data_IF_095440730084
#
_entry.id   IF_095440730084
#
_cell.length_a   1.000
_cell.length_b   1.000
_cell.length_c   1.000
_cell.angle_alpha   90.00
_cell.angle_beta   90.00
_cell.angle_gamma   90.00
#
_symmetry.space_group_name_H-M   'P 1'
#
loop_
_entity.id
_entity.type
_entity.pdbx_description
1 polymer ?
#
# COMPACT_ATOMS: atom_id res chain seq x y z
N UNK A 1 13.48 -15.21 -25.80
CA UNK A 1 14.44 -14.83 -24.78
C UNK A 1 13.53 -15.41 -23.91
N UNK A 2 14.39 -16.27 -23.15
CA UNK A 2 13.71 -17.23 -21.66
C UNK A 2 13.96 -16.01 -20.39
N UNK A 3 12.65 -16.05 -20.09
CA UNK A 3 13.16 -15.71 -18.40
C UNK A 3 12.19 -16.68 -17.29
N UNK A 4 12.84 -16.07 -15.92
CA UNK A 4 12.16 -17.23 -14.86
C UNK A 4 11.42 -15.57 -14.32
N UNK A 5 10.51 -16.13 -13.53
CA UNK A 5 9.35 -15.68 -12.51
C UNK A 5 9.52 -16.03 -11.13
N UNK A 6 10.45 -15.34 -10.05
CA UNK A 6 10.64 -16.40 -9.09
C UNK A 6 9.81 -16.05 -8.21
N UNK A 7 8.67 -16.22 -7.11
CA UNK A 7 8.12 -16.06 -6.25
C UNK A 7 7.58 -16.77 -5.06
N UNK A 8 7.45 -16.37 -4.13
CA UNK A 8 6.74 -16.66 -2.73
C UNK A 8 5.26 -16.79 -2.58
N UNK A 9 4.92 -17.88 -2.42
CA UNK A 9 3.29 -17.71 -1.88
C UNK A 9 2.85 -17.84 -0.51
N UNK A 10 3.56 -16.85 -0.01
CA UNK A 10 2.56 -16.75 1.80
C UNK A 10 1.24 -16.76 1.88
N UNK A 11 0.56 -17.85 2.46
CA UNK A 11 -1.06 -17.64 2.61
C UNK A 11 -1.35 -16.77 3.14
N UNK A 12 -0.83 -15.91 4.18
CA UNK A 12 -1.53 -14.90 5.00
C UNK A 12 -1.60 -13.91 4.41
N UNK A 13 -0.78 -12.97 3.58
CA UNK A 13 -0.71 -11.72 3.24
C UNK A 13 -0.79 -11.60 1.62
N UNK A 14 -0.08 -12.46 0.92
CA UNK A 14 -0.27 -12.93 -0.43
C UNK A 14 -1.70 -12.95 -0.74
N UNK A 15 -2.46 -13.05 -0.37
CA UNK A 15 -3.98 -13.55 -1.29
C UNK A 15 -4.28 -12.34 -1.98
N UNK A 16 -3.61 -11.24 -1.43
CA UNK A 16 -4.65 -9.86 -2.59
C UNK A 16 -3.37 -9.65 -3.66
N UNK A 17 -2.21 -10.34 -3.76
CA UNK A 17 -0.75 -9.72 -4.48
C UNK A 17 -1.05 -11.09 -5.61
N UNK A 18 -0.92 -12.26 -5.20
CA UNK A 18 -1.12 -13.23 -5.70
C UNK A 18 -1.42 -13.17 -7.65
N UNK A 19 -2.64 -12.68 -7.82
CA UNK A 19 -3.58 -12.43 -9.06
C UNK A 19 -2.84 -11.38 -9.88
N UNK A 20 -2.04 -10.38 -8.87
CA UNK A 20 -1.44 -9.46 -9.87
C UNK A 20 -0.18 -10.25 -10.43
N UNK A 21 0.35 -10.94 -10.26
CA UNK A 21 1.63 -11.96 -10.86
C UNK A 21 1.45 -12.61 -11.71
N UNK A 22 0.20 -12.93 -11.37
CA UNK A 22 -0.15 -13.97 -12.41
C UNK A 22 -0.68 -13.47 -13.55
N UNK A 23 -1.08 -12.52 -13.59
CA UNK A 23 -1.71 -11.55 -14.57
C UNK A 23 -0.51 -10.88 -14.97
N UNK A 24 0.69 -10.49 -14.58
CA UNK A 24 1.75 -10.30 -14.93
C UNK A 24 2.27 -11.07 -15.65
N UNK A 25 3.00 -12.12 -15.16
CA UNK A 25 3.44 -13.59 -15.87
C UNK A 25 2.74 -13.61 -17.70
N UNK A 26 1.09 -13.74 -17.46
CA UNK A 26 0.49 -13.68 -18.53
C UNK A 26 0.66 -12.38 -19.47
N UNK A 27 1.17 -11.01 -18.83
CA UNK A 27 1.20 -9.82 -19.84
C UNK A 27 2.97 -10.27 -20.23
N UNK A 28 3.71 -10.86 -19.59
CA UNK A 28 5.60 -10.55 -19.87
C UNK A 28 5.10 -11.65 -20.52
N UNK A 29 4.11 -13.02 -21.29
CA UNK A 29 4.36 -13.84 -21.89
C UNK A 29 4.07 -13.57 -23.70
N UNK A 30 3.45 -12.67 -23.49
CA UNK A 30 3.32 -11.74 -24.76
C UNK A 30 5.29 -11.15 -25.58
N UNK A 31 6.02 -11.09 -24.56
CA UNK A 31 7.04 -10.50 -24.81
C UNK A 31 8.53 -11.58 -25.01
N UNK A 32 8.42 -12.72 -23.95
CA UNK A 32 8.74 -13.52 -23.47
C UNK A 32 8.60 -14.87 -23.21
N UNK A 33 9.80 -15.93 -22.98
CA UNK A 33 9.19 -17.64 -22.95
C UNK A 33 9.21 -17.46 -21.70
N UNK A 34 8.31 -17.39 -20.52
CA UNK A 34 7.91 -17.31 -19.05
C UNK A 34 7.56 -18.43 -18.34
N UNK A 35 9.16 -18.81 -17.67
CA UNK A 35 8.99 -20.16 -16.74
C UNK A 35 8.56 -19.44 -15.04
N UNK A 36 7.48 -19.80 -14.80
CA UNK A 36 6.66 -19.81 -13.55
C UNK A 36 7.52 -20.57 -11.96
N UNK A 37 8.41 -19.74 -11.98
CA UNK A 37 9.03 -20.96 -10.15
C UNK A 37 8.71 -20.56 -8.90
N UNK A 38 7.53 -21.14 -8.21
CA UNK A 38 6.92 -20.91 -7.06
C UNK A 38 7.38 -21.89 -5.76
N UNK A 39 7.60 -21.27 -5.04
CA UNK A 39 8.23 -21.40 -3.98
C UNK A 39 7.30 -21.68 -3.00
N UNK A 40 7.22 -22.82 -2.26
CA UNK A 40 5.91 -22.71 -0.63
C UNK A 40 6.41 -23.11 0.26
N UNK A 41 5.88 -22.92 1.39
CA UNK A 41 6.24 -22.34 3.01
C UNK A 41 6.67 -23.79 3.30
N UNK A 42 6.54 -24.72 2.67
CA UNK A 42 6.93 -25.99 3.25
C UNK A 42 7.80 -26.31 2.39
N UNK A 43 8.94 -26.09 2.18
CA UNK A 43 10.34 -25.67 2.23
C UNK A 43 11.36 -26.55 1.94
N UNK A 44 10.66 -27.59 0.75
CA UNK A 44 11.68 -28.87 0.25
C UNK A 44 12.02 -28.18 -0.92
N UNK A 45 11.89 -27.67 -1.74
CA UNK A 45 12.78 -27.45 -3.17
C UNK A 45 12.97 -25.99 -3.00
N UNK A 46 13.71 -25.47 -2.79
CA UNK A 46 14.71 -24.37 -3.50
C UNK A 46 15.58 -24.65 -4.51
N UNK A 47 14.86 -24.95 -5.87
CA UNK A 47 15.65 -25.14 -6.84
C UNK A 47 15.63 -23.97 -7.92
N UNK A 48 15.46 -22.98 -7.10
CA UNK A 48 14.96 -21.91 -7.68
C UNK A 48 16.79 -20.60 -7.03
N UNK A 49 16.56 -19.11 -7.01
CA UNK A 49 17.92 -18.72 -6.95
C UNK A 49 19.08 -18.52 -6.13
N UNK A 50 18.58 -20.29 -5.19
CA UNK A 50 19.73 -20.38 -4.57
C UNK A 50 21.16 -20.06 -4.86
N UNK A 51 21.46 -19.99 -6.29
CA UNK A 51 22.53 -18.79 -6.87
C UNK A 51 22.57 -17.52 -6.20
N UNK A 52 21.32 -16.68 -6.13
CA UNK A 52 20.84 -15.41 -5.38
C UNK A 52 21.54 -15.19 -4.30
N UNK A 53 20.81 -16.29 -3.51
CA UNK A 53 21.33 -16.61 -1.95
C UNK A 53 22.58 -17.11 -1.83
N UNK A 54 23.04 -17.97 -2.25
CA UNK A 54 24.31 -17.77 -2.18
C UNK A 54 25.82 -17.59 -2.85
N UNK A 55 25.13 -16.24 -3.37
CA UNK A 55 26.07 -15.52 -4.03
C UNK A 55 26.18 -14.52 -2.87
N UNK A 56 25.39 -13.87 -1.88
CA UNK A 56 24.72 -13.27 -0.47
C UNK A 56 25.21 -13.54 0.78
N UNK A 57 25.78 -14.71 0.98
CA UNK A 57 26.78 -15.10 1.90
C UNK A 57 25.98 -16.17 2.89
N UNK A 58 26.53 -16.77 3.53
CA UNK A 58 26.10 -17.89 4.78
C UNK A 58 24.49 -17.52 5.69
N UNK A 59 23.51 -16.93 4.72
CA UNK A 59 22.42 -17.63 5.85
C UNK A 59 21.57 -19.30 6.05
N UNK A 60 22.65 -19.87 7.30
CA UNK A 60 22.31 -21.02 7.78
C UNK A 60 20.77 -21.16 8.14
N UNK A 61 19.81 -20.45 7.75
CA UNK A 61 18.70 -21.64 7.68
C UNK A 61 17.45 -20.64 6.88
N UNK A 62 16.67 -20.83 6.81
CA UNK A 62 15.76 -20.51 5.86
C UNK A 62 15.69 -19.04 5.70
N UNK A 63 15.63 -18.10 4.70
CA UNK A 63 15.33 -17.07 5.04
C UNK A 63 13.87 -16.80 5.11
N UNK A 64 13.14 -16.35 6.45
CA UNK A 64 12.00 -15.56 6.21
C UNK A 64 11.35 -14.86 5.42
N UNK A 65 10.94 -15.85 4.87
CA UNK A 65 9.72 -15.53 3.60
C UNK A 65 9.24 -14.43 3.87
N UNK A 66 9.53 -13.76 2.51
CA UNK A 66 8.76 -12.13 2.62
C UNK A 66 7.30 -12.85 2.12
N UNK A 67 6.26 -12.05 2.19
CA UNK A 67 5.06 -12.19 2.26
C UNK A 67 4.55 -11.67 0.39
N UNK A 68 5.35 -10.99 -0.20
CA UNK A 68 5.06 -10.36 -1.30
C UNK A 68 6.51 -9.85 -2.68
N UNK A 69 6.94 -11.13 -2.72
CA UNK A 69 8.38 -10.39 -3.90
C UNK A 69 8.39 -11.75 -4.76
N UNK A 70 8.57 -10.77 -6.08
CA UNK A 70 8.82 -11.12 -7.43
C UNK A 70 10.50 -10.89 -8.22
N UNK A 71 10.89 -12.14 -8.23
CA UNK A 71 12.01 -11.62 -8.99
C UNK A 71 12.45 -12.61 -10.30
N UNK A 72 12.54 -11.44 -11.25
CA UNK A 72 12.49 -11.29 -12.46
C UNK A 72 13.83 -11.79 -13.13
N UNK A 73 14.38 -12.90 -13.94
CA UNK A 73 15.69 -13.09 -14.34
C UNK A 73 15.74 -13.82 -15.90
N UNK A 74 16.21 -13.18 -16.26
CA UNK A 74 16.96 -13.38 -17.57
C UNK A 74 17.45 -14.49 -17.91
N UNK A 75 17.28 -15.50 -18.18
CA UNK A 75 18.01 -17.30 -18.01
C UNK A 75 19.57 -16.98 -18.84
N UNK A 76 19.06 -16.18 -19.85
CA UNK A 76 20.38 -15.59 -20.99
C UNK A 76 21.39 -14.94 -19.83
N UNK A 77 21.48 -13.80 -19.34
CA UNK A 77 22.72 -13.11 -18.91
C UNK A 77 22.38 -13.27 -17.33
N UNK A 78 21.81 -13.64 -16.60
CA UNK A 78 21.67 -13.86 -15.02
C UNK A 78 21.04 -12.57 -14.81
N UNK A 79 21.28 -11.40 -15.00
CA UNK A 79 20.64 -10.28 -14.70
C UNK A 79 19.31 -10.21 -14.15
N UNK A 80 18.72 -9.69 -13.20
CA UNK A 80 17.33 -10.00 -12.29
C UNK A 80 16.91 -8.28 -12.14
N UNK A 81 15.88 -8.35 -11.82
CA UNK A 81 15.16 -6.96 -11.54
C UNK A 81 13.92 -7.58 -10.55
N UNK A 82 13.88 -6.84 -9.44
CA UNK A 82 13.29 -6.92 -8.36
C UNK A 82 11.90 -6.30 -8.10
N UNK A 83 10.84 -7.04 -7.86
CA UNK A 83 9.45 -6.32 -7.48
C UNK A 83 8.95 -6.72 -6.29
N UNK A 84 8.78 -5.85 -5.11
CA UNK A 84 8.61 -6.43 -3.77
C UNK A 84 7.69 -5.63 -3.46
N UNK A 85 6.90 -5.57 -2.66
CA UNK A 85 5.80 -5.65 -1.69
C UNK A 85 5.89 -6.23 -0.36
N UNK A 86 6.65 -5.74 0.23
CA UNK A 86 6.59 -6.38 1.90
C UNK A 86 6.39 -5.04 2.83
N UNK A 87 5.71 -5.63 3.60
CA UNK A 87 5.29 -4.80 4.98
C UNK A 87 6.92 -4.25 5.73
N UNK A 88 7.56 -5.26 5.32
CA UNK A 88 8.89 -5.59 5.70
C UNK A 88 10.18 -5.78 4.48
N UNK A 89 10.53 -4.82 4.58
CA UNK A 89 11.55 -4.90 3.58
C UNK A 89 12.68 -5.66 3.94
N UNK A 90 12.97 -6.66 4.16
CA UNK A 90 13.41 -8.30 5.05
C UNK A 90 15.02 -8.17 4.46
N UNK A 91 15.72 -9.07 5.56
CA UNK A 91 16.93 -9.01 4.64
C UNK A 91 17.03 -9.71 3.61
N UNK A 92 16.17 -10.36 2.68
CA UNK A 92 16.26 -11.17 1.60
C UNK A 92 16.26 -10.05 0.54
N UNK A 93 14.93 -8.93 0.69
CA UNK A 93 14.80 -8.02 -0.50
C UNK A 93 15.98 -7.37 -0.76
N UNK A 94 16.53 -7.08 0.81
CA UNK A 94 17.49 -6.60 0.57
C UNK A 94 19.03 -6.99 0.17
N UNK A 95 19.01 -8.00 0.49
CA UNK A 95 20.41 -8.77 -0.60
C UNK A 95 20.21 -9.03 -2.01
N UNK A 96 19.05 -9.52 -2.26
CA UNK A 96 18.40 -9.37 -3.88
C UNK A 96 18.65 -8.21 -4.47
N UNK A 97 18.08 -6.99 -3.75
CA UNK A 97 18.40 -5.61 -4.18
C UNK A 97 20.72 -4.81 -3.88
N UNK A 98 20.76 -5.49 -3.40
CA UNK A 98 22.25 -5.35 -3.22
C UNK A 98 22.73 -6.49 -4.15
N UNK A 99 22.64 -7.24 -4.89
CA UNK A 99 23.44 -8.13 -5.73
C UNK A 99 23.97 -7.49 -6.95
N UNK A 100 24.98 -7.70 -7.78
CA UNK A 100 25.29 -7.57 -8.79
C UNK A 100 24.72 -7.61 -9.99
N UNK A 101 24.09 -8.61 -9.92
CA UNK A 101 22.75 -9.03 -11.21
C UNK A 101 21.06 -8.57 -10.98
N UNK A 102 21.55 -7.49 -10.01
CA UNK A 102 20.03 -6.72 -9.88
C UNK A 102 20.87 -5.20 -10.12
N UNK A 103 19.29 -5.16 -11.41
CA UNK A 103 19.88 -4.46 -11.92
C UNK A 103 18.59 -2.81 -11.87
N UNK A 104 17.69 -3.36 -11.18
CA UNK A 104 16.35 -2.63 -10.94
C UNK A 104 15.75 -3.18 -9.79
N UNK A 105 15.28 -2.17 -8.74
CA UNK A 105 14.57 -2.54 -7.50
C UNK A 105 13.12 -1.55 -7.72
N UNK A 106 11.94 -2.41 -7.60
CA UNK A 106 10.62 -1.52 -7.59
C UNK A 106 10.26 -2.00 -6.35
N UNK A 107 9.93 -1.35 -5.58
CA UNK A 107 9.62 -0.99 -3.95
C UNK A 107 7.91 -0.63 -4.26
N UNK A 108 6.95 -1.10 -4.27
CA UNK A 108 6.17 -0.50 -3.57
C UNK A 108 5.40 -0.84 -2.00
N UNK A 109 5.72 -0.18 -1.28
CA UNK A 109 5.40 -0.31 0.38
C UNK A 109 4.48 0.30 0.87
N UNK A 110 3.78 -0.18 2.03
CA UNK A 110 2.88 0.41 3.08
C UNK A 110 3.77 1.48 3.97
N UNK A 111 4.59 0.82 4.59
CA UNK A 111 5.72 1.24 5.88
C UNK A 111 7.06 1.37 4.87
N UNK A 112 7.21 3.10 4.94
CA UNK A 112 8.32 3.44 4.19
C UNK A 112 9.16 3.43 5.69
N UNK A 113 9.00 3.70 6.67
CA UNK A 113 10.18 4.02 8.02
C UNK A 113 11.10 3.07 7.76
N UNK A 114 11.06 1.95 7.67
CA UNK A 114 11.83 1.52 8.06
C UNK A 114 13.12 1.11 6.59
N UNK A 115 11.96 0.62 5.73
CA UNK A 115 12.75 0.88 4.07
C UNK A 115 14.06 2.03 4.58
N UNK A 116 13.33 3.10 4.51
CA UNK A 116 14.06 4.20 4.43
C UNK A 116 15.50 3.95 5.25
N UNK A 117 14.98 3.85 6.29
CA UNK A 117 16.19 3.47 7.71
C UNK A 117 17.16 2.56 7.02
N UNK A 118 17.09 1.75 6.17
CA UNK A 118 18.25 0.69 5.75
C UNK A 118 18.40 1.41 4.43
N UNK A 119 17.92 1.73 3.71
CA UNK A 119 18.42 2.38 2.34
C UNK A 119 19.25 3.91 2.61
N UNK A 120 18.92 4.41 4.17
CA UNK A 120 20.30 5.60 4.40
C UNK A 120 21.64 5.15 5.18
N UNK A 121 21.30 3.67 5.69
CA UNK A 121 22.13 3.11 6.30
C UNK A 121 23.64 2.73 5.05
N UNK A 122 22.75 2.06 4.06
CA UNK A 122 23.22 1.14 2.89
C UNK A 122 22.98 1.32 1.89
N UNK A 123 23.97 2.47 1.47
CA UNK A 123 23.93 3.17 0.10
C UNK A 123 24.32 2.09 -0.87
N UNK A 124 24.93 0.77 -0.73
CA UNK A 124 24.58 -0.08 -1.67
C UNK A 124 23.10 -0.66 -2.49
N UNK A 125 22.09 -0.72 -2.27
CA UNK A 125 20.95 -0.51 -3.04
C UNK A 125 20.95 -0.19 -3.84
N UNK A 126 21.39 -0.13 -5.05
CA UNK A 126 21.31 0.34 -6.82
C UNK A 126 20.22 0.04 -7.22
N UNK A 127 20.09 0.86 -7.91
CA UNK A 127 18.79 1.69 -8.92
C UNK A 127 17.11 1.11 -8.47
N UNK A 128 16.94 1.71 -6.98
CA UNK A 128 15.90 1.65 -6.16
C UNK A 128 14.93 2.66 -6.70
N UNK A 129 13.63 2.59 -7.24
CA UNK A 129 12.49 3.09 -7.59
C UNK A 129 11.45 2.80 -6.74
N UNK A 130 10.93 4.01 -5.73
CA UNK A 130 9.65 3.67 -4.78
C UNK A 130 8.46 3.85 -6.32
N UNK A 131 7.82 3.32 -5.91
CA UNK A 131 6.54 3.76 -6.57
C UNK A 131 5.20 3.34 -5.64
N UNK A 132 4.19 4.00 -6.10
CA UNK A 132 3.16 3.97 -4.88
C UNK A 132 2.35 2.35 -5.20
N UNK A 133 1.98 1.66 -3.99
CA UNK A 133 1.02 0.53 -3.94
C UNK A 133 0.58 0.46 -5.20
N UNK A 134 -0.69 1.63 -5.12
CA UNK A 134 -1.66 1.07 -6.11
C UNK A 134 -1.47 1.15 -7.46
N UNK A 135 -0.34 0.51 -8.02
CA UNK A 135 0.38 -0.17 -9.07
C UNK A 135 -0.25 -1.29 -9.09
N UNK A 136 0.01 -2.09 -7.37
CA UNK A 136 0.66 -3.39 -7.34
C UNK A 136 -1.52 -4.39 -6.75
N UNK A 137 -2.17 -3.22 -6.46
CA UNK A 137 -3.17 -3.61 -5.42
C UNK A 137 -4.36 -4.09 -6.53
N UNK A 138 -4.65 -5.51 -6.10
CA UNK A 138 -5.54 -5.73 -7.15
C UNK A 138 -6.49 -5.93 -6.23
N UNK A 139 -7.41 -5.13 -6.28
CA UNK A 139 -9.16 -4.61 -5.83
C UNK A 139 -10.14 -5.35 -6.27
N UNK A 140 -9.51 -6.63 -6.16
CA UNK A 140 -10.88 -7.80 -7.40
C UNK A 140 -11.34 -8.38 -6.24
N UNK A 141 -11.79 -8.37 -4.83
CA UNK A 141 -12.66 -8.88 -4.38
C UNK A 141 -14.31 -8.69 -4.34
N UNK A 142 -14.20 -7.21 -4.87
CA UNK A 142 -15.75 -6.79 -4.67
C UNK A 142 -15.88 -5.34 -6.13
N UNK A 143 -17.06 -5.54 -7.07
CA UNK A 143 -17.47 -4.69 -7.81
C UNK A 143 -17.69 -3.59 -7.32
N UNK A 144 -16.46 -2.88 -7.27
CA UNK A 144 -16.12 -1.23 -7.24
C UNK A 144 -17.53 -0.25 -8.02
N UNK A 145 -17.98 -0.58 -9.21
CA UNK A 145 -18.77 -0.14 -9.54
C UNK A 145 -20.47 -0.15 -8.76
N UNK A 146 -20.76 -1.63 -8.77
CA UNK A 146 -21.45 -1.94 -7.95
C UNK A 146 -21.83 -0.91 -6.52
N UNK A 147 -21.29 -0.96 -6.07
CA UNK A 147 -20.71 -0.47 -4.49
C UNK A 147 -21.07 0.73 -4.70
N UNK A 148 -20.44 2.02 -5.74
CA UNK A 148 -20.14 3.23 -6.15
C UNK A 148 -22.27 3.69 -6.35
N UNK A 149 -22.70 2.73 -7.42
CA UNK A 149 -23.90 3.03 -7.70
C UNK A 149 -25.12 2.71 -6.54
N UNK A 150 -24.98 1.50 -5.55
CA UNK A 150 -25.69 1.33 -4.38
C UNK A 150 -25.45 2.68 -3.05
N UNK A 151 -23.76 3.38 -3.27
CA UNK A 151 -23.86 4.72 -2.79
C UNK A 151 -24.43 6.25 -2.63
N UNK A 152 -24.45 6.08 -4.23
CA UNK A 152 -25.60 6.91 -4.57
C UNK A 152 -26.94 6.83 -4.63
N UNK A 153 -27.42 5.67 -4.44
CA UNK A 153 -28.74 5.53 -3.69
C UNK A 153 -29.06 5.75 -2.45
N UNK A 154 -28.27 6.19 -1.83
CA UNK A 154 -28.58 5.76 -0.10
C UNK A 154 -28.79 7.31 0.28
N UNK A 155 -30.15 7.36 0.42
CA UNK A 155 -30.40 8.97 0.56
C UNK A 155 -30.28 9.95 2.22
N UNK A 156 -29.86 8.82 3.25
CA UNK A 156 -29.51 9.24 4.34
C UNK A 156 -28.19 8.34 5.02
N UNK A 157 -26.87 9.28 4.65
CA UNK A 157 -25.58 8.55 5.56
C UNK A 157 -25.54 9.03 6.28
N UNK A 158 -24.87 8.01 7.55
CA UNK A 158 -24.33 8.47 8.85
C UNK A 158 -23.55 9.64 8.49
N UNK A 159 -23.74 11.00 9.40
CA UNK A 159 -23.05 12.03 9.55
C UNK A 159 -21.82 11.74 10.31
N UNK A 160 -21.58 10.59 11.41
CA UNK A 160 -20.33 10.42 11.67
C UNK A 160 -18.88 9.86 10.94
N UNK A 161 -18.04 10.25 11.08
CA UNK A 161 -17.03 9.25 10.44
C UNK A 161 -16.94 7.84 10.87
N UNK A 162 -16.38 7.21 9.53
CA UNK A 162 -15.97 5.72 9.33
C UNK A 162 -15.04 5.33 9.93
N UNK A 163 -14.81 4.68 10.60
CA UNK A 163 -13.11 3.62 10.71
C UNK A 163 -13.52 2.23 11.00
N UNK A 164 -13.11 1.51 10.39
CA UNK A 164 -12.87 -0.12 10.57
C UNK A 164 -11.84 -0.65 10.72
N UNK A 165 -11.24 -1.23 11.45
CA UNK A 165 -10.14 -1.78 11.66
C UNK A 165 -9.97 -2.26 13.06
N UNK A 166 -8.69 -2.95 13.18
CA UNK A 166 -8.22 -3.68 14.42
C UNK A 166 -7.06 -2.76 15.03
N UNK A 167 -6.64 -2.85 16.50
CA UNK A 167 -5.50 -2.58 17.15
C UNK A 167 -5.90 -1.16 17.52
N UNK A 168 -7.25 -1.01 17.78
CA UNK A 168 -7.66 0.61 18.54
C UNK A 168 -6.88 0.81 19.92
N UNK A 169 -7.18 0.26 20.72
CA UNK A 169 -6.66 0.13 21.86
C UNK A 169 -5.02 -0.08 22.17
N UNK A 170 -4.35 -0.14 21.54
CA UNK A 170 -2.79 -1.00 21.58
C UNK A 170 -2.38 0.44 20.97
N UNK A 171 -2.42 0.59 19.88
CA UNK A 171 -1.34 1.41 18.57
C UNK A 171 -2.52 2.61 17.76
N UNK A 172 -3.47 2.76 18.21
CA UNK A 172 -4.35 3.83 17.75
C UNK A 172 -5.27 3.99 18.92
N UNK A 173 -5.00 4.69 19.72
CA UNK A 173 -5.48 5.25 20.47
C UNK A 173 -6.09 6.58 20.27
N UNK A 174 -5.78 7.23 19.48
CA UNK A 174 -6.54 8.62 18.95
C UNK A 174 -7.43 8.38 18.12
N UNK A 175 -8.22 6.74 17.90
CA UNK A 175 -9.37 6.76 17.34
C UNK A 175 -10.34 6.18 18.00
N UNK A 176 -10.08 5.77 19.40
CA UNK A 176 -10.90 5.72 20.56
C UNK A 176 -11.15 6.82 21.04
N UNK A 177 -10.17 8.05 21.01
CA UNK A 177 -10.54 9.09 21.33
C UNK A 177 -11.87 10.09 20.95
N UNK A 178 -11.72 9.90 19.29
CA UNK A 178 -12.86 10.26 18.73
C UNK A 178 -14.21 9.93 18.36
N UNK A 179 -14.17 8.24 19.02
CA UNK A 179 -15.50 7.37 19.16
C UNK A 179 -15.97 8.37 20.57
N UNK A 180 -15.42 7.83 21.52
CA UNK A 180 -15.55 8.38 22.64
C UNK A 180 -15.99 9.73 23.01
N UNK A 181 -15.32 10.63 22.14
CA UNK A 181 -16.26 11.96 21.59
C UNK A 181 -17.82 12.43 21.03
N UNK A 182 -17.94 10.96 20.34
CA UNK A 182 -19.17 10.91 19.54
C UNK A 182 -19.02 11.39 18.15
N UNK A 183 -17.58 11.45 17.21
CA UNK A 183 -17.93 11.79 16.36
C UNK A 183 -17.79 10.30 15.10
N UNK A 184 -17.02 9.24 15.79
CA UNK A 184 -17.17 8.17 15.05
C UNK A 184 -17.73 7.63 15.21
N UNK A 185 -18.49 6.29 14.06
CA UNK A 185 -19.17 5.48 14.63
C UNK A 185 -18.74 4.39 15.32
N UNK A 186 -19.72 3.34 16.27
CA UNK A 186 -18.72 2.46 16.82
C UNK A 186 -18.29 1.40 16.32
N UNK A 187 -16.73 1.47 17.02
CA UNK A 187 -16.03 0.32 16.32
C UNK A 187 -16.81 -0.72 16.52
N UNK A 188 -17.01 -2.15 15.91
CA UNK A 188 -16.98 -3.15 15.82
C UNK A 188 -16.54 -3.99 14.65
N UNK A 189 -16.34 -5.43 15.48
CA UNK A 189 -15.27 -6.52 14.28
C UNK A 189 -16.61 -6.73 13.52
N UNK A 190 -16.66 -6.38 11.71
CA UNK A 190 -17.56 -6.91 11.04
C UNK A 190 -16.90 -7.74 10.16
N UNK A 191 -18.13 -8.95 9.66
CA UNK A 191 -18.02 -9.59 9.16
C UNK A 191 -17.30 -8.95 7.48
N UNK A 192 -16.78 -9.44 6.73
CA UNK A 192 -15.99 -8.87 5.67
C UNK A 192 -17.87 -8.45 4.53
N UNK A 193 -18.44 -9.68 4.68
CA UNK A 193 -19.79 -8.74 3.91
C UNK A 193 -20.07 -8.13 4.19
N UNK A 194 -20.55 -7.45 5.67
CA UNK A 194 -20.98 -6.21 6.05
C UNK A 194 -20.02 -4.90 5.61
N UNK A 195 -18.93 -5.08 6.06
CA UNK A 195 -17.92 -4.12 5.81
C UNK A 195 -17.83 -3.00 4.83
N UNK A 196 -17.97 -3.22 3.26
CA UNK A 196 -18.03 -2.65 2.50
C UNK A 196 -19.38 -1.66 2.72
N UNK A 197 -20.50 -2.21 2.72
CA UNK A 197 -22.22 -1.92 3.35
C UNK A 197 -21.94 -0.74 4.46
N UNK A 198 -21.26 -1.05 5.37
CA UNK A 198 -20.47 0.00 6.56
C UNK A 198 -20.14 1.02 6.35
N UNK A 199 -18.85 0.80 5.37
CA UNK A 199 -18.10 2.15 4.64
C UNK A 199 -19.52 3.02 3.38
N UNK A 200 -19.98 2.71 2.63
CA UNK A 200 -20.67 3.43 1.65
C UNK A 200 -21.93 4.39 2.26
N UNK A 201 -22.15 3.68 3.51
CA UNK A 201 -23.51 3.96 4.28
C UNK A 201 -22.88 5.43 4.86
N UNK A 202 -21.31 5.76 5.08
CA UNK A 202 -21.16 7.20 5.55
C UNK A 202 -20.67 8.02 5.10
N UNK A 203 -21.15 9.42 5.42
CA UNK A 203 -20.37 10.58 4.67
C UNK A 203 -19.24 10.91 4.51
N UNK A 204 -18.43 9.97 5.40
CA UNK A 204 -16.93 10.77 5.52
C UNK A 204 -16.09 9.67 5.87
N UNK A 205 -14.90 9.45 5.60
CA UNK A 205 -14.18 8.14 6.46
C UNK A 205 -13.29 8.97 7.65
N UNK A 206 -12.52 8.16 8.27
CA UNK A 206 -11.20 8.14 8.97
C UNK A 206 -10.27 7.73 8.32
N UNK A 207 -9.25 8.28 8.00
CA UNK A 207 -8.08 7.21 7.89
C UNK A 207 -6.96 8.00 8.90
N UNK A 208 -6.55 7.31 9.91
CA UNK A 208 -5.18 7.37 10.48
C UNK A 208 -3.89 6.48 10.40
N UNK A 209 -2.66 6.71 10.63
CA UNK A 209 -1.62 6.16 10.00
C UNK A 209 -0.90 7.20 11.03
N UNK A 210 -0.95 7.29 12.22
CA UNK A 210 0.75 7.88 13.19
C UNK A 210 0.95 7.07 13.55
N UNK A 211 2.15 6.38 13.63
CA UNK A 211 3.07 5.65 14.40
C UNK A 211 4.31 6.42 15.02
N UNK A 212 4.05 7.21 15.84
CA UNK A 212 4.95 8.34 16.56
C UNK A 212 5.69 7.80 17.30
N UNK A 213 4.87 6.85 18.21
CA UNK A 213 5.96 5.82 19.30
C UNK A 213 6.91 4.76 18.71
N UNK A 214 6.35 4.30 17.65
CA UNK A 214 7.16 3.09 17.15
C UNK A 214 8.51 3.73 16.76
N UNK A 215 8.52 5.14 16.45
CA UNK A 215 9.28 5.09 14.77
C UNK A 215 10.01 7.16 16.09
N UNK A 216 10.81 6.16 17.09
CA UNK A 216 11.78 7.49 17.45
C UNK A 216 12.95 8.71 16.40
N UNK A 217 12.27 8.70 15.12
CA UNK A 217 12.94 9.53 14.57
C UNK A 217 11.59 10.51 13.86
N UNK A 218 11.89 11.36 14.28
CA UNK A 218 11.13 12.72 13.86
C UNK A 218 10.55 13.04 12.42
N UNK A 219 11.85 12.71 11.36
CA UNK A 219 12.35 13.15 10.34
C UNK A 219 12.40 12.15 9.33
N UNK A 220 11.44 11.07 9.09
CA UNK A 220 11.72 9.96 7.84
C UNK A 220 10.37 8.96 7.34
N UNK A 221 9.46 9.07 8.36
CA UNK A 221 8.16 8.69 8.45
C UNK A 221 7.28 9.57 7.15
N UNK A 222 7.04 9.04 5.44
CA UNK A 222 6.39 9.38 5.04
C UNK A 222 4.83 9.37 4.85
N UNK A 223 4.58 9.19 6.35
CA UNK A 223 3.23 8.75 6.14
C UNK A 223 2.57 7.26 5.26
N UNK A 224 2.00 6.29 6.18
CA UNK A 224 2.00 5.02 5.52
C UNK A 224 0.56 5.56 4.77
N UNK A 225 0.10 4.79 3.54
CA UNK A 225 -0.94 4.29 3.31
C UNK A 225 -1.23 3.16 3.78
N UNK A 226 -2.38 3.17 4.11
CA UNK A 226 -3.11 2.32 4.63
C UNK A 226 -4.51 1.73 3.26
N UNK A 227 -4.92 0.18 3.50
CA UNK A 227 -5.91 -0.40 2.47
C UNK A 227 -6.83 0.42 2.43
N UNK A 228 -7.26 1.46 3.62
CA UNK A 228 -8.73 2.53 3.57
C UNK A 228 -8.53 3.66 3.40
N UNK A 229 -7.11 3.86 2.59
CA UNK A 229 -6.62 5.14 1.90
C UNK A 229 -7.73 4.86 0.74
N UNK A 230 -6.91 3.91 0.11
CA UNK A 230 -7.60 3.14 -1.16
C UNK A 230 -9.09 2.68 -1.59
N UNK A 231 -9.49 1.66 0.07
CA UNK A 231 -10.77 1.33 -0.30
C UNK A 231 -11.63 2.82 -0.55
N UNK A 232 -11.35 4.47 0.52
CA UNK A 232 -12.50 4.75 0.47
C UNK A 232 -12.03 5.52 -0.89
N UNK A 233 -11.04 5.64 -1.39
CA UNK A 233 -10.85 6.54 -2.86
C UNK A 233 -11.39 5.89 -3.99
N UNK A 234 -11.30 4.42 -4.38
CA UNK A 234 -12.41 3.56 -4.71
C UNK A 234 -13.60 3.63 -5.12
N UNK A 235 -14.26 3.88 -4.20
CA UNK A 235 -15.87 3.97 -3.42
C UNK A 235 -16.52 5.59 -3.45
N UNK A 236 -15.02 6.49 -3.94
CA UNK A 236 -15.94 7.94 -3.66
C UNK A 236 -16.29 8.44 -2.15
N UNK A 237 -15.30 7.68 -1.46
CA UNK A 237 -15.57 8.29 0.08
C UNK A 237 -14.72 9.22 0.62
N UNK A 238 -15.31 10.18 0.39
CA UNK A 238 -14.26 11.55 1.52
C UNK A 238 -13.54 10.93 2.71
N UNK A 239 -12.59 11.83 2.66
CA UNK A 239 -12.13 11.00 4.11
C UNK A 239 -10.61 11.90 5.26
N UNK A 240 -11.06 12.37 5.92
CA UNK A 240 -9.80 13.08 6.68
C UNK A 240 -8.50 12.16 6.93
N UNK A 241 -7.65 12.61 6.87
CA UNK A 241 -6.35 11.97 6.85
C UNK A 241 -5.25 13.27 7.14
N UNK A 242 -4.01 12.84 8.37
CA UNK A 242 -2.97 13.79 8.02
C UNK A 242 -2.22 13.15 6.32
N UNK A 243 -1.61 14.33 6.38
CA UNK A 243 -0.67 14.58 4.63
C UNK A 243 0.29 13.73 5.01
N UNK A 244 0.54 12.91 3.71
CA UNK A 244 1.00 11.80 3.22
C UNK A 244 3.29 12.99 3.28
N UNK A 245 3.39 12.34 3.66
CA UNK A 245 5.01 12.73 3.49
C UNK A 245 5.58 13.18 2.40
N UNK A 246 5.93 12.06 1.33
CA UNK A 246 6.32 11.92 0.51
C UNK A 246 5.58 11.52 -0.64
N UNK A 247 5.83 12.33 -2.05
CA UNK A 247 5.08 11.57 -2.92
C UNK A 247 5.68 10.41 -3.75
N UNK A 248 4.77 9.51 -3.85
CA UNK A 248 5.19 8.68 -4.94
C UNK A 248 4.84 8.63 -6.29
N UNK A 249 4.44 7.97 -7.38
CA UNK A 249 4.48 7.51 -8.36
C UNK A 249 2.44 7.89 -8.41
N UNK A 250 2.20 8.95 -9.23
CA UNK A 250 0.93 9.38 -9.19
C UNK A 250 0.06 9.38 -7.52
N UNK A 251 0.64 10.52 -6.71
CA UNK A 251 0.04 10.69 -5.50
C UNK A 251 -1.26 10.89 -5.18
N UNK A 252 -2.02 10.74 -4.27
CA UNK A 252 -2.95 11.28 -3.60
C UNK A 252 -3.18 12.50 -3.09
N UNK A 253 -3.37 13.67 -3.48
CA UNK A 253 -3.20 14.91 -3.41
C UNK A 253 -4.23 15.90 -2.44
N UNK A 254 -3.62 16.18 -1.67
CA UNK A 254 -4.50 16.84 -0.27
C UNK A 254 -5.41 18.00 -1.06
N UNK A 255 -6.62 17.99 -0.10
CA UNK A 255 -7.89 18.58 -0.18
C UNK A 255 -8.39 18.66 -1.95
N UNK A 256 -7.75 17.61 -2.30
CA UNK A 256 -8.04 17.25 -3.78
C UNK A 256 -8.63 15.93 -3.66
N UNK A 257 -7.88 14.96 -3.02
CA UNK A 257 -8.36 12.97 -3.06
C UNK A 257 -8.72 13.01 -1.62
N UNK A 258 -8.32 13.78 -0.53
CA UNK A 258 -8.69 13.52 0.85
C UNK A 258 -8.63 14.72 1.20
N UNK A 259 -9.16 14.61 2.64
CA UNK A 259 -9.57 16.15 3.37
C UNK A 259 -8.34 15.85 4.17
N UNK A 260 -7.43 17.22 3.97
CA UNK A 260 -6.23 16.92 4.79
C UNK A 260 -6.17 17.76 6.20
N UNK A 261 -5.22 17.31 6.85
CA UNK A 261 -4.94 17.85 8.07
C UNK A 261 -3.37 18.54 7.92
N UNK A 262 -2.53 19.22 7.76
CA UNK A 262 -1.36 19.19 8.20
C UNK A 262 0.05 18.67 8.66
N UNK A 263 0.34 18.18 8.17
CA UNK A 263 1.26 16.87 9.47
C UNK A 263 2.33 17.56 10.20
N UNK A 264 2.49 19.06 10.54
CA UNK A 264 3.10 19.74 11.12
C UNK A 264 2.13 19.81 12.45
N UNK A 265 0.69 20.03 12.07
CA UNK A 265 -0.07 20.57 12.85
C UNK A 265 -0.08 19.34 14.04
N UNK A 266 -0.61 18.18 13.53
CA UNK A 266 -0.55 16.41 13.66
C UNK A 266 0.61 16.48 14.91
N UNK A 267 1.92 16.25 14.41
CA UNK A 267 3.10 16.60 15.20
C UNK A 267 2.91 17.54 16.25
N UNK A 268 2.48 19.04 16.87
CA UNK A 268 2.77 19.56 17.48
C UNK A 268 1.70 18.88 18.12
N UNK A 269 0.51 18.79 17.57
CA UNK A 269 -0.75 18.92 18.79
C UNK A 269 -0.18 17.15 19.86
N UNK A 270 0.07 16.27 18.99
CA UNK A 270 0.87 14.86 19.58
C UNK A 270 1.74 15.69 20.59
N UNK A 271 2.90 16.23 20.18
CA UNK A 271 3.69 16.26 21.16
C UNK A 271 3.14 16.82 22.70
N UNK A 272 2.34 18.24 22.43
CA UNK A 272 1.65 19.08 23.20
C UNK A 272 -0.02 18.55 24.22
N UNK A 273 -0.23 17.49 23.67
CA UNK A 273 -1.28 16.82 24.40
C UNK A 273 -1.36 15.16 24.09
N UNK A 274 -0.40 14.59 23.25
CA UNK A 274 -0.70 13.01 23.15
C UNK A 274 -1.88 13.17 21.84
N UNK A 275 -2.91 11.90 22.11
CA UNK A 275 -3.62 11.36 21.08
C UNK A 275 -4.89 12.08 21.21
N UNK A 276 -5.25 12.50 22.41
CA UNK A 276 -6.62 13.89 22.33
C UNK A 276 -5.87 15.00 21.37
N UNK A 277 -4.96 15.70 21.52
CA UNK A 277 -4.47 16.78 20.74
C UNK A 277 -4.73 16.38 18.95
N UNK A 278 -4.32 15.18 18.74
CA UNK A 278 -4.34 14.81 17.09
C UNK A 278 -5.89 14.77 16.75
N UNK A 279 -7.12 14.05 18.19
CA UNK A 279 -8.07 13.39 17.80
C UNK A 279 -9.00 14.87 17.27
N UNK A 280 -8.38 15.97 18.63
CA UNK A 280 -9.44 17.36 18.34
C UNK A 280 -8.75 17.78 16.80
N UNK A 281 -7.67 17.85 16.32
CA UNK A 281 -7.77 18.45 15.11
C UNK A 281 -8.24 17.38 13.72
N UNK A 282 -8.78 16.37 14.12
CA UNK A 282 -9.33 15.51 13.49
C UNK A 282 -11.01 15.96 13.20
N UNK A 283 -11.31 16.09 15.04
CA UNK A 283 -12.93 16.67 14.85
C UNK A 283 -12.99 17.90 14.61
N UNK A 284 -12.15 18.87 14.62
CA UNK A 284 -12.57 20.03 14.46
C UNK A 284 -11.82 20.14 12.84
N UNK A 285 -11.44 19.19 11.89
CA UNK A 285 -11.39 19.06 10.30
C UNK A 285 -12.81 18.75 9.80
N UNK A 286 -13.22 17.59 10.72
CA UNK A 286 -14.41 16.99 10.03
C UNK A 286 -15.88 18.25 10.33
N UNK A 287 -15.76 18.97 11.44
CA UNK A 287 -16.92 19.91 11.46
C UNK A 287 -16.90 21.17 10.80
N UNK A 288 -15.58 21.68 10.03
CA UNK A 288 -15.60 22.17 9.13
C UNK A 288 -16.32 21.46 7.98
N UNK A 289 -15.75 20.95 7.22
CA UNK A 289 -16.16 20.06 6.23
C UNK A 289 -17.58 19.30 6.02
N UNK A 290 -18.24 18.73 7.20
CA UNK A 290 -19.53 18.24 7.10
C UNK A 290 -20.37 18.41 6.48
N UNK A 291 -20.67 19.59 6.41
CA UNK A 291 -22.16 20.42 6.00
C UNK A 291 -21.21 21.33 4.68
N UNK A 292 -20.20 21.27 4.07
CA UNK A 292 -19.95 21.65 2.76
C UNK A 292 -20.26 20.39 1.91
N UNK A 293 -21.11 20.36 1.12
CA UNK A 293 -21.67 19.24 0.40
C UNK A 293 -20.96 19.79 -0.92
N UNK A 294 -20.69 20.87 -1.43
CA UNK A 294 -19.86 21.33 -2.65
C UNK A 294 -18.20 20.67 -2.52
N UNK A 295 -17.70 21.00 -1.22
CA UNK A 295 -16.43 20.33 -1.47
C UNK A 295 -16.46 18.64 -0.83
N UNK A 296 -17.40 18.41 -0.37
CA UNK A 296 -17.10 16.84 0.00
C UNK A 296 -17.81 16.24 -1.79
N UNK A 297 -18.16 16.65 -2.73
CA UNK A 297 -18.87 16.09 -3.78
C UNK A 297 -17.22 16.07 -4.59
N UNK A 298 -17.04 17.65 -4.61
CA UNK A 298 -15.59 18.02 -5.26
C UNK A 298 -13.92 16.62 -4.56
N UNK A 299 -14.25 16.32 -3.69
CA UNK A 299 -13.29 15.19 -3.35
C UNK A 299 -13.48 13.82 -3.83
N UNK A 300 -15.11 13.65 -3.37
CA UNK A 300 -15.72 12.45 -3.83
C UNK A 300 -15.20 12.38 -5.77
N UNK A 301 -15.31 13.35 -6.85
CA UNK A 301 -15.64 13.13 -8.49
C UNK A 301 -14.05 12.75 -8.19
N UNK A 302 -13.09 13.81 -7.65
CA UNK A 302 -11.65 13.40 -7.65
C UNK A 302 -11.03 12.59 -7.31
N UNK A 303 -11.35 11.57 -6.24
CA UNK A 303 -11.51 10.66 -5.84
C UNK A 303 -11.59 9.31 -7.04
N UNK A 304 -12.67 9.49 -7.43
CA UNK A 304 -13.71 8.32 -8.41
C UNK A 304 -12.36 8.29 -9.73
N UNK A 305 -12.08 9.78 -10.02
CA UNK A 305 -11.21 10.20 -11.74
C UNK A 305 -9.82 9.23 -11.05
N UNK A 306 -9.50 9.74 -9.87
CA UNK A 306 -8.03 9.16 -9.75
C UNK A 306 -8.23 7.62 -9.54
N UNK A 307 -8.78 7.20 -9.19
CA UNK A 307 -9.17 5.62 -9.13
C UNK A 307 -9.19 5.24 -10.61
N UNK A 308 -10.38 5.63 -10.97
CA UNK A 308 -10.36 5.20 -12.57
C UNK A 308 -9.11 4.90 -13.05
N UNK A 309 -8.13 6.05 -12.98
CA UNK A 309 -7.14 6.36 -13.63
C UNK A 309 -5.91 5.19 -13.61
N UNK A 310 -5.98 5.25 -12.20
CA UNK A 310 -4.91 4.78 -11.76
C UNK A 310 -4.68 3.91 -11.17
N UNK A 311 -5.59 3.08 -10.73
CA UNK A 311 -6.25 1.53 -10.37
C UNK A 311 -7.04 0.73 -11.14
N UNK A 312 -8.07 1.27 -11.80
CA UNK A 312 -9.12 0.05 -12.17
C UNK A 312 -8.93 0.31 -14.17
N UNK A 313 -8.51 1.59 -14.01
CA UNK A 313 -8.11 1.30 -15.91
C UNK A 313 -6.68 1.52 -16.33
N UNK A 314 -6.27 1.72 -15.17
CA UNK A 314 -4.36 1.27 -15.46
C UNK A 314 -4.47 0.12 -16.00
N UNK A 315 -3.37 -0.30 -16.72
CA UNK A 315 -2.74 -1.00 -17.65
C UNK A 315 -1.09 -1.54 -16.76
N UNK A 316 -1.71 -1.81 -15.67
CA UNK A 316 -0.69 -1.66 -14.38
C UNK A 316 0.53 -3.02 -14.70
N UNK A 317 0.03 -3.67 -15.79
CA UNK A 317 1.29 -4.82 -16.19
C UNK A 317 2.27 -3.95 -16.87
N UNK A 318 1.93 -2.87 -17.96
CA UNK A 318 2.87 -2.47 -19.03
C UNK A 318 3.24 -1.31 -18.26
N UNK A 319 2.72 -0.93 -17.05
CA UNK A 319 3.80 -0.05 -16.13
C UNK A 319 4.53 -0.53 -15.40
N UNK A 320 4.28 -1.52 -14.71
CA UNK A 320 5.44 -2.16 -14.71
C UNK A 320 6.43 -2.82 -15.25
N UNK A 321 5.92 -3.39 -16.36
CA UNK A 321 7.08 -3.54 -17.06
C UNK A 321 8.41 -2.69 -17.42
N UNK A 322 7.43 -1.35 -18.02
CA UNK A 322 8.49 -0.01 -18.53
C UNK A 322 9.05 0.02 -17.03
N UNK A 323 8.94 0.41 -15.95
CA UNK A 323 9.27 0.47 -14.14
C UNK A 323 10.52 -0.61 -14.24
N UNK A 324 10.02 -1.67 -14.45
CA UNK A 324 11.53 -2.56 -14.27
C UNK A 324 12.40 -2.07 -15.70
N UNK A 325 12.16 -1.90 -17.03
CA UNK A 325 12.71 -1.53 -17.68
C UNK A 325 12.97 -2.88 -18.72
N UNK A 326 12.43 -3.54 -18.90
CA UNK A 326 12.28 -5.34 -18.94
C UNK A 326 11.73 -4.63 -20.70
N UNK A 327 11.64 -4.40 -21.05
CA UNK A 327 11.98 -3.38 -22.47
C UNK A 327 13.23 -3.82 -23.52
N UNK A 328 14.59 -3.31 -22.32
CA UNK A 328 15.60 -3.37 -22.47
C UNK A 328 16.12 -5.01 -23.22
N UNK A 329 15.55 -5.51 -22.56
CA UNK A 329 15.77 -7.25 -22.59
C UNK A 329 15.10 -7.36 -24.06
N UNK A 330 14.33 -6.88 -24.56
CA UNK A 330 13.94 -7.47 -26.02
C UNK A 330 15.05 -7.11 -26.84
N UNK A 331 15.08 -8.06 -27.81
CA UNK A 331 16.63 -7.63 -28.69
C UNK A 331 15.93 -7.10 -29.68
#
# INVERSE_FOLDING_TARGET
MKIKTHRYENVQWGRAHLPFFKEFDLYLSNFFEVESVNYNKDGNTFSGPITLINNVGNFGKTPPISDVECVIENSETGETKLLSFTEYFNSYACHIAKSESCTKTLLAHFNWGNVYYWMRRDQSVKSLTKISPWIFLPFQEFDVNSYRIKRGEIKEMDDRMVWLGSGVDSYRKMIRVVENKGYLQPIMNFSHEHYLDKLINSKIGLSYYLDLEKYNTPFDHPGEFCYRDIEYTLLGIPYIRIEFKDTTYNPLLPNKHYISIPREHAYVAYEKYGDEGVADLYINRYKEVINDSEFLEYITKNQIEWADNNILNNNKHKLTFELLELKKWIK
#
